data_IF_638952543588
#
_entry.id   IF_638952543588
#
_cell.length_a   1.000
_cell.length_b   1.000
_cell.length_c   1.000
_cell.angle_alpha   90.00
_cell.angle_beta   90.00
_cell.angle_gamma   90.00
#
_symmetry.space_group_name_H-M   'P 1'
#
loop_
_entity.id
_entity.type
_entity.pdbx_description
1 polymer ?
#
# COMPACT_ATOMS: atom_id res chain seq x y z
N UNK A 1 -20.00 -20.98 -5.08
CA UNK A 1 -18.74 -20.45 -5.73
C UNK A 1 -18.22 -21.21 -6.81
N UNK A 2 -18.31 -21.29 -8.51
CA UNK A 2 -17.63 -22.66 -9.08
C UNK A 2 -16.10 -22.25 -9.48
N UNK A 3 -14.91 -20.71 -8.67
CA UNK A 3 -14.33 -21.43 -9.23
C UNK A 3 -13.14 -21.59 -8.17
N UNK A 4 -12.39 -22.59 -8.43
CA UNK A 4 -11.85 -23.45 -7.91
C UNK A 4 -10.01 -23.17 -8.61
N UNK A 5 -9.99 -22.34 -9.62
CA UNK A 5 -8.45 -22.16 -10.36
C UNK A 5 -7.50 -21.18 -9.39
N UNK A 6 -6.12 -21.82 -8.52
CA UNK A 6 -5.84 -20.67 -8.74
C UNK A 6 -5.21 -19.63 -9.61
N UNK A 7 -5.52 -19.60 -11.09
CA UNK A 7 -5.51 -18.92 -11.94
C UNK A 7 -6.64 -18.04 -12.58
N UNK A 8 -6.30 -16.45 -12.72
CA UNK A 8 -7.28 -16.33 -14.05
C UNK A 8 -7.43 -17.15 -15.02
N UNK A 9 -9.08 -17.26 -15.48
CA UNK A 9 -9.91 -17.98 -16.46
C UNK A 9 -9.42 -17.05 -17.94
N UNK A 10 -8.72 -17.73 -18.40
CA UNK A 10 -9.08 -16.99 -20.24
C UNK A 10 -9.49 -16.23 -20.64
N UNK A 11 -11.14 -16.86 -20.58
CA UNK A 11 -12.05 -15.40 -21.10
C UNK A 11 -12.81 -15.04 -19.63
N UNK A 12 -12.14 -13.55 -19.14
CA UNK A 12 -12.32 -13.12 -18.37
C UNK A 12 -13.92 -12.91 -18.02
N UNK A 13 -14.65 -11.91 -19.43
CA UNK A 13 -15.96 -11.56 -19.75
C UNK A 13 -16.64 -12.70 -19.42
N UNK A 14 -16.66 -13.99 -19.99
CA UNK A 14 -17.66 -15.14 -19.52
C UNK A 14 -17.31 -15.73 -18.14
N UNK A 15 -16.07 -15.01 -17.27
CA UNK A 15 -16.28 -15.67 -16.12
C UNK A 15 -16.28 -14.42 -15.11
N UNK A 16 -16.76 -12.98 -15.56
CA UNK A 16 -17.59 -12.25 -14.98
C UNK A 16 -18.92 -12.31 -14.53
N UNK A 17 -19.24 -12.55 -16.31
CA UNK A 17 -21.24 -12.88 -16.45
C UNK A 17 -21.69 -13.91 -14.94
N UNK A 18 -20.80 -14.89 -15.12
CA UNK A 18 -20.70 -16.02 -14.95
C UNK A 18 -20.91 -15.97 -12.88
N UNK A 19 -19.70 -15.20 -12.63
CA UNK A 19 -19.69 -14.45 -11.11
C UNK A 19 -20.83 -13.78 -10.60
N UNK A 20 -21.19 -12.39 -11.32
CA UNK A 20 -22.48 -11.91 -11.10
C UNK A 20 -23.79 -13.03 -10.88
N UNK A 21 -23.73 -13.86 -12.01
CA UNK A 21 -24.64 -14.53 -11.50
C UNK A 21 -25.11 -15.32 -10.19
N UNK A 22 -23.91 -15.95 -9.71
CA UNK A 22 -23.60 -16.93 -8.77
C UNK A 22 -23.83 -16.15 -7.71
N UNK A 23 -22.99 -14.71 -7.72
CA UNK A 23 -23.37 -13.49 -6.20
C UNK A 23 -24.38 -13.40 -5.98
N UNK A 24 -25.16 -12.84 -7.25
CA UNK A 24 -26.72 -12.26 -7.23
C UNK A 24 -27.41 -13.13 -6.66
N UNK A 25 -27.45 -14.69 -7.18
CA UNK A 25 -28.18 -16.07 -6.43
C UNK A 25 -27.83 -15.98 -4.99
N UNK A 26 -26.90 -15.53 -4.53
CA UNK A 26 -25.87 -16.17 -3.18
C UNK A 26 -26.49 -15.17 -2.47
N UNK A 27 -26.25 -13.87 -2.60
CA UNK A 27 -27.06 -12.60 -1.94
C UNK A 27 -28.93 -12.36 -1.97
N UNK A 28 -29.23 -13.02 -2.79
CA UNK A 28 -30.28 -12.37 -2.58
C UNK A 28 -30.76 -10.91 -3.25
N UNK A 29 -31.15 -9.85 -2.62
CA UNK A 29 -31.56 -9.10 -2.41
C UNK A 29 -30.24 -7.77 -2.65
N UNK A 30 -29.15 -8.11 -4.03
CA UNK A 30 -27.86 -6.99 -3.86
C UNK A 30 -28.41 -5.70 -3.78
N UNK A 31 -29.31 -4.83 -4.55
CA UNK A 31 -29.73 -3.67 -4.13
C UNK A 31 -30.21 -3.62 -2.63
N UNK A 32 -30.91 -3.96 -2.05
CA UNK A 32 -30.96 -3.50 -0.19
C UNK A 32 -29.89 -4.19 0.69
N UNK A 33 -29.34 -4.92 -0.03
CA UNK A 33 -27.69 -4.80 1.10
C UNK A 33 -26.77 -3.83 0.35
N UNK A 34 -26.60 -3.42 -0.92
CA UNK A 34 -26.02 -2.36 -1.37
C UNK A 34 -26.46 -1.06 -0.61
N UNK A 35 -27.48 -0.65 -0.34
CA UNK A 35 -28.38 0.31 -0.33
C UNK A 35 -27.47 0.91 1.27
N UNK A 36 -27.66 -0.91 2.36
CA UNK A 36 -28.19 -0.51 3.19
C UNK A 36 -26.18 -0.12 4.09
N UNK A 37 -25.51 -0.06 2.93
CA UNK A 37 -23.62 -0.36 3.01
C UNK A 37 -23.50 1.03 2.56
N UNK A 38 -23.97 1.51 1.57
CA UNK A 38 -23.66 3.02 1.10
C UNK A 38 -24.32 4.09 1.64
N UNK A 39 -25.25 3.48 2.68
CA UNK A 39 -25.90 4.57 3.82
C UNK A 39 -24.75 4.97 5.29
N UNK A 40 -23.92 3.36 5.19
CA UNK A 40 -23.24 3.30 6.52
C UNK A 40 -21.88 4.01 5.98
N UNK A 41 -21.50 3.92 4.66
CA UNK A 41 -20.26 4.97 4.03
C UNK A 41 -21.03 6.09 4.14
N UNK A 42 -21.95 6.42 3.70
CA UNK A 42 -22.32 8.23 3.80
C UNK A 42 -21.91 8.77 5.06
N UNK A 43 -22.49 7.91 5.85
CA UNK A 43 -22.77 8.61 7.41
C UNK A 43 -20.72 8.92 7.54
N UNK A 44 -20.20 7.83 7.16
CA UNK A 44 -18.72 7.87 7.53
C UNK A 44 -17.78 9.18 6.35
N UNK A 45 -18.28 9.66 5.54
CA UNK A 45 -17.55 10.37 4.10
C UNK A 45 -18.50 11.49 4.87
N UNK A 46 -20.12 11.82 5.05
CA UNK A 46 -20.38 12.95 6.00
C UNK A 46 -19.43 13.49 7.03
N UNK A 47 -19.09 12.61 8.11
CA UNK A 47 -18.16 12.93 9.12
C UNK A 47 -16.79 13.16 8.91
N UNK A 48 -16.00 12.65 7.39
CA UNK A 48 -15.04 13.24 6.95
C UNK A 48 -15.28 14.81 6.48
N UNK A 49 -15.97 14.89 6.11
CA UNK A 49 -16.16 16.14 5.46
C UNK A 49 -16.75 17.12 6.64
N UNK A 50 -17.17 17.25 7.51
CA UNK A 50 -17.45 17.48 8.76
C UNK A 50 -16.21 18.15 9.44
N UNK A 51 -15.65 17.25 9.20
CA UNK A 51 -13.95 17.48 10.10
C UNK A 51 -13.32 18.66 8.82
N UNK A 52 -13.11 17.85 7.36
CA UNK A 52 -12.54 19.02 6.66
C UNK A 52 -12.91 20.64 6.92
N UNK A 53 -13.90 20.28 6.88
CA UNK A 53 -15.04 21.56 7.04
C UNK A 53 -14.76 22.90 8.04
N UNK A 54 -14.43 21.95 9.35
CA UNK A 54 -13.66 22.73 10.60
C UNK A 54 -12.28 22.81 10.51
N UNK A 55 -11.69 22.39 9.09
CA UNK A 55 -9.92 22.37 9.46
C UNK A 55 -9.76 21.47 10.37
N UNK A 56 -10.31 20.30 10.93
CA UNK A 56 -9.66 19.59 11.41
C UNK A 56 -9.22 18.58 10.81
N UNK A 57 -7.73 18.01 11.52
CA UNK A 57 -7.30 16.94 11.05
C UNK A 57 -8.08 15.10 10.62
N UNK A 58 -8.25 14.56 9.78
CA UNK A 58 -9.00 13.55 9.47
C UNK A 58 -7.97 12.12 9.66
N UNK A 59 -6.72 12.68 9.59
CA UNK A 59 -5.47 11.72 9.83
C UNK A 59 -5.09 11.52 11.60
N UNK A 60 -5.51 10.76 11.86
CA UNK A 60 -4.77 10.12 13.02
C UNK A 60 -3.52 10.35 12.92
N UNK A 61 -2.60 11.04 13.83
CA UNK A 61 -1.33 11.61 14.19
C UNK A 61 -1.15 10.79 15.32
N UNK A 62 0.19 9.97 15.59
CA UNK A 62 0.37 9.27 16.32
C UNK A 62 2.07 9.93 16.90
N UNK A 63 2.30 10.64 18.02
CA UNK A 63 3.65 10.48 18.48
C UNK A 63 4.46 9.42 19.05
N UNK A 64 5.95 9.22 17.78
CA UNK A 64 6.13 7.92 17.58
C UNK A 64 6.65 7.84 19.37
N UNK A 65 7.13 8.58 20.16
CA UNK A 65 7.67 8.29 21.66
C UNK A 65 6.28 7.51 22.21
N UNK A 66 5.16 7.46 22.06
CA UNK A 66 4.32 6.58 22.59
C UNK A 66 4.25 4.97 21.81
N UNK A 67 4.28 4.96 20.51
CA UNK A 67 4.61 3.60 20.30
C UNK A 67 5.83 3.03 21.34
N UNK A 68 7.36 4.03 21.09
CA UNK A 68 7.96 3.27 21.65
C UNK A 68 8.44 3.09 22.97
N UNK A 69 7.38 3.72 23.68
CA UNK A 69 6.85 3.50 25.07
C UNK A 69 5.79 2.86 25.66
N UNK A 70 4.76 2.07 24.52
CA UNK A 70 3.92 1.29 24.62
C UNK A 70 3.00 1.96 25.21
N UNK A 71 2.82 3.51 25.05
CA UNK A 71 1.47 4.29 25.60
C UNK A 71 0.77 5.01 24.98
N UNK A 72 0.57 3.85 23.46
CA UNK A 72 -0.64 4.32 23.12
C UNK A 72 -1.96 3.76 23.47
N UNK A 73 -2.71 5.21 23.68
CA UNK A 73 -3.91 4.78 24.02
C UNK A 73 -5.03 3.66 23.23
N UNK A 74 -5.99 3.47 23.68
CA UNK A 74 -7.14 2.35 23.29
C UNK A 74 -7.63 3.85 22.21
N UNK A 75 -8.13 4.63 22.37
CA UNK A 75 -8.56 5.69 21.20
C UNK A 75 -7.66 6.15 20.20
N UNK A 76 -6.35 6.21 20.38
CA UNK A 76 -5.80 6.01 19.32
C UNK A 76 -5.67 4.75 18.56
N UNK A 77 -5.57 3.69 19.20
CA UNK A 77 -5.99 2.34 18.14
C UNK A 77 -6.75 2.69 17.37
N UNK A 78 -8.32 3.21 18.21
CA UNK A 78 -9.43 2.82 17.54
C UNK A 78 -9.59 3.50 16.16
N UNK A 79 -9.12 5.04 16.59
CA UNK A 79 -8.95 6.06 15.04
C UNK A 79 -8.07 5.64 14.43
N UNK A 80 -6.79 5.00 14.31
CA UNK A 80 -6.21 4.12 13.49
C UNK A 80 -7.14 3.00 12.47
N UNK A 81 -7.60 2.35 13.35
CA UNK A 81 -8.54 1.40 12.53
C UNK A 81 -9.81 2.01 12.28
N UNK A 82 -10.37 2.74 12.56
CA UNK A 82 -11.82 3.60 12.09
C UNK A 82 -11.19 3.81 10.60
N UNK A 83 -9.94 5.04 10.70
CA UNK A 83 -9.54 5.49 9.24
C UNK A 83 -9.17 4.80 8.69
N UNK A 84 -8.03 3.37 8.97
CA UNK A 84 -7.16 2.85 8.31
C UNK A 84 -5.92 3.50 7.70
N UNK A 85 -5.87 4.64 7.99
CA UNK A 85 -4.22 5.26 7.87
C UNK A 85 -3.99 6.08 9.41
N UNK A 86 -2.40 6.66 9.21
CA UNK A 86 -1.83 7.22 9.99
C UNK A 86 -0.73 7.37 9.74
N UNK A 87 -0.34 8.88 10.23
CA UNK A 87 0.68 9.59 10.77
C UNK A 87 1.36 9.33 11.96
N UNK A 88 2.98 8.68 11.92
CA UNK A 88 3.91 8.71 13.19
C UNK A 88 4.65 9.88 13.00
N UNK A 89 4.42 10.22 14.05
CA UNK A 89 4.81 11.96 13.67
C UNK A 89 6.48 11.78 14.88
N UNK A 90 7.48 12.06 14.45
CA UNK A 90 9.14 12.18 15.03
C UNK A 90 9.23 10.56 14.92
N UNK A 91 8.63 9.94 14.02
CA UNK A 91 9.22 9.02 13.59
C UNK A 91 10.85 8.73 13.95
N UNK A 92 11.79 9.39 12.93
CA UNK A 92 12.87 9.52 12.99
C UNK A 92 13.10 10.87 13.11
N UNK A 93 14.08 10.85 13.43
CA UNK A 93 14.64 12.63 14.17
C UNK A 93 15.14 13.27 12.61
N UNK A 94 14.56 14.27 12.14
CA UNK A 94 14.53 15.21 11.26
C UNK A 94 15.93 15.08 10.43
N UNK A 95 17.25 15.27 11.22
CA UNK A 95 18.42 15.40 10.72
C UNK A 95 18.74 14.33 10.00
N UNK A 96 18.39 13.07 10.81
CA UNK A 96 18.73 11.77 10.31
C UNK A 96 17.96 11.52 9.29
N UNK A 97 16.55 11.95 8.93
CA UNK A 97 15.36 12.07 7.33
C UNK A 97 16.81 12.43 6.40
N UNK A 98 17.03 14.27 6.79
CA UNK A 98 17.54 14.83 5.59
C UNK A 98 19.51 14.25 5.66
N UNK A 99 19.63 13.64 6.53
CA UNK A 99 21.04 12.57 6.11
C UNK A 99 21.06 11.78 5.15
N UNK A 100 19.93 10.87 5.51
CA UNK A 100 19.61 9.74 4.86
C UNK A 100 19.22 10.11 3.28
N UNK A 101 18.52 11.51 3.13
CA UNK A 101 18.28 11.82 1.44
C UNK A 101 19.54 12.50 1.14
N UNK A 102 20.39 13.62 1.53
CA UNK A 102 21.95 13.62 0.95
C UNK A 102 22.64 12.41 0.86
N UNK A 103 22.59 11.00 1.50
CA UNK A 103 23.53 10.02 1.42
C UNK A 103 22.97 9.43 0.10
N UNK A 104 21.73 9.31 -0.05
CA UNK A 104 21.55 8.94 -1.17
C UNK A 104 21.58 9.33 -2.81
N UNK A 105 21.73 11.21 -2.21
CA UNK A 105 21.94 11.72 -3.72
C UNK A 105 23.62 11.22 -3.79
N UNK A 106 24.27 11.10 -3.30
CA UNK A 106 25.96 11.23 -2.96
C UNK A 106 26.23 9.86 -3.56
N UNK A 107 24.97 8.60 -3.35
CA UNK A 107 24.85 7.35 -3.79
C UNK A 107 24.88 6.98 -5.18
N UNK A 108 23.83 7.97 -5.46
CA UNK A 108 23.41 8.01 -7.30
C UNK A 108 24.61 8.91 -7.93
N UNK A 109 25.21 9.51 -7.31
CA UNK A 109 26.65 10.79 -8.13
C UNK A 109 27.94 10.17 -7.77
N UNK A 110 27.77 9.17 -7.16
CA UNK A 110 29.16 8.68 -6.48
C UNK A 110 28.71 7.37 -7.97
N UNK A 111 28.08 6.89 -8.14
CA UNK A 111 27.86 5.60 -9.42
C UNK A 111 27.13 6.36 -10.36
N UNK A 112 27.07 7.20 -10.99
CA UNK A 112 27.09 8.30 -12.38
C UNK A 112 25.81 7.69 -12.70
N UNK A 113 24.94 7.83 -11.55
CA UNK A 113 23.22 7.23 -11.97
C UNK A 113 22.91 7.77 -13.44
N UNK A 114 22.67 9.23 -13.70
CA UNK A 114 22.45 9.96 -14.69
C UNK A 114 22.95 9.72 -16.01
N UNK A 115 24.00 8.76 -16.13
CA UNK A 115 25.03 8.09 -17.52
C UNK A 115 24.75 7.01 -17.36
N UNK A 116 23.93 6.16 -16.65
CA UNK A 116 23.25 4.80 -17.05
C UNK A 116 22.15 4.36 -16.80
N UNK A 117 20.81 5.48 -16.46
CA UNK A 117 20.04 5.65 -16.56
C UNK A 117 19.48 5.59 -17.80
N UNK A 118 18.26 4.42 -18.49
CA UNK A 118 18.26 4.25 -19.56
C UNK A 118 16.46 4.86 -19.69
N UNK A 119 15.58 5.25 -18.84
CA UNK A 119 14.44 5.47 -18.69
C UNK A 119 13.74 4.75 -17.64
N UNK A 120 12.37 5.12 -17.14
CA UNK A 120 12.06 3.74 -16.40
C UNK A 120 11.54 2.16 -16.90
N UNK A 121 12.01 1.75 -16.40
CA UNK A 121 11.65 0.10 -16.62
C UNK A 121 10.19 -0.36 -16.90
N UNK A 122 9.31 0.28 -16.00
CA UNK A 122 7.60 -0.10 -16.02
C UNK A 122 6.97 0.72 -16.75
N UNK A 123 5.70 1.10 -17.23
CA UNK A 123 5.01 1.62 -17.92
C UNK A 123 3.91 2.49 -16.37
N UNK A 124 4.02 2.15 -15.21
CA UNK A 124 2.93 2.32 -14.36
C UNK A 124 3.24 3.97 -14.11
N UNK A 125 4.66 3.71 -13.38
CA UNK A 125 5.66 5.22 -12.92
C UNK A 125 5.89 6.23 -14.34
N UNK A 126 5.91 5.32 -15.31
CA UNK A 126 6.43 6.44 -16.62
C UNK A 126 6.01 7.27 -16.80
N UNK A 127 4.31 7.56 -16.60
CA UNK A 127 3.55 8.81 -16.64
C UNK A 127 3.63 9.42 -15.75
N UNK A 128 4.26 9.55 -14.97
CA UNK A 128 4.86 10.20 -13.41
C UNK A 128 6.29 11.62 -13.94
N UNK A 129 6.24 11.42 -15.31
CA UNK A 129 7.81 11.88 -15.24
C UNK A 129 8.03 12.97 -15.93
N UNK A 130 9.06 13.96 -15.21
CA UNK A 130 9.68 15.38 -15.54
C UNK A 130 10.70 14.27 -16.35
N UNK A 131 12.02 15.30 -16.84
CA UNK A 131 13.39 15.36 -17.29
C UNK A 131 14.07 14.19 -16.66
N UNK A 132 14.01 13.72 -15.57
CA UNK A 132 14.89 12.75 -14.87
C UNK A 132 13.51 11.69 -14.19
N UNK A 133 13.45 10.44 -13.70
CA UNK A 133 12.82 9.61 -12.89
C UNK A 133 12.65 10.90 -11.58
N UNK A 134 10.69 10.48 -11.24
CA UNK A 134 10.45 10.92 -9.86
C UNK A 134 10.79 9.59 -8.83
N UNK A 135 10.85 8.58 -9.78
CA UNK A 135 10.74 7.24 -8.82
C UNK A 135 12.37 6.56 -9.04
N UNK A 136 13.38 6.43 -8.49
CA UNK A 136 14.60 5.76 -8.64
C UNK A 136 14.70 4.50 -7.88
N UNK A 137 15.37 3.79 -9.53
CA UNK A 137 15.07 1.91 -8.85
C UNK A 137 16.22 1.35 -8.40
N UNK A 138 16.54 2.43 -7.54
CA UNK A 138 17.82 2.27 -6.41
C UNK A 138 17.21 1.17 -4.82
N UNK A 139 17.88 0.32 -4.33
CA UNK A 139 17.02 -0.48 -3.21
C UNK A 139 17.95 -0.82 -2.37
N UNK A 140 19.16 -1.12 -2.38
CA UNK A 140 20.37 -1.17 -1.27
C UNK A 140 21.65 -0.04 -1.12
N UNK A 141 21.03 1.19 -1.22
CA UNK A 141 21.94 2.38 -0.41
C UNK A 141 21.83 2.01 1.26
N UNK A 142 23.36 2.75 1.36
CA UNK A 142 23.10 3.01 3.07
C UNK A 142 21.76 2.71 3.91
N UNK A 143 21.60 4.38 3.41
CA UNK A 143 20.45 5.10 4.01
C UNK A 143 19.14 4.13 4.16
N UNK A 144 18.95 3.52 2.55
CA UNK A 144 17.50 2.80 2.25
C UNK A 144 17.63 1.50 3.51
N UNK A 145 19.09 0.80 3.75
CA UNK A 145 19.08 -0.25 4.61
C UNK A 145 18.89 0.49 5.74
N UNK A 146 19.73 1.02 6.63
CA UNK A 146 19.49 1.48 7.93
C UNK A 146 18.15 1.39 8.43
N UNK A 147 17.39 2.71 6.94
CA UNK A 147 16.29 2.97 7.87
C UNK A 147 15.18 1.45 7.68
N UNK A 148 15.30 0.62 6.75
CA UNK A 148 14.21 -0.71 6.58
C UNK A 148 15.02 -1.48 7.87
N UNK A 149 16.37 -1.51 8.56
CA UNK A 149 16.14 -2.70 9.73
C UNK A 149 16.30 -1.77 10.93
N UNK A 150 16.47 -0.76 11.26
CA UNK A 150 16.31 0.45 12.17
C UNK A 150 15.39 -0.04 13.75
N UNK A 151 15.43 -0.30 15.05
CA UNK A 151 14.43 -0.48 16.25
C UNK A 151 13.41 0.37 16.08
N UNK A 152 13.02 1.69 15.05
CA UNK A 152 12.35 2.57 15.17
C UNK A 152 11.34 1.80 14.59
N UNK A 153 11.84 1.53 13.34
CA UNK A 153 11.02 0.69 12.10
C UNK A 153 10.62 -0.78 12.45
N UNK A 154 11.13 -1.61 13.55
CA UNK A 154 10.48 -2.17 14.18
C UNK A 154 9.05 -2.10 14.81
N UNK A 155 9.39 -1.13 15.41
CA UNK A 155 8.66 -0.72 16.94
C UNK A 155 7.47 -0.50 15.87
N UNK A 156 7.29 0.70 14.73
CA UNK A 156 6.02 1.15 14.16
C UNK A 156 5.41 -0.20 13.86
N UNK A 157 6.16 -0.87 12.44
CA UNK A 157 5.70 -1.87 12.45
C UNK A 157 4.57 -2.74 13.12
N UNK A 158 5.39 -3.40 14.08
CA UNK A 158 4.76 -4.04 15.20
C UNK A 158 3.55 -3.29 15.69
N UNK A 159 3.43 -2.50 16.17
CA UNK A 159 2.32 -1.49 16.53
C UNK A 159 1.48 -1.50 15.28
N UNK A 160 1.27 -1.49 14.32
CA UNK A 160 0.82 -1.23 12.95
C UNK A 160 -0.10 -2.81 12.73
N UNK A 161 0.89 -3.81 12.56
CA UNK A 161 0.79 -5.26 12.87
C UNK A 161 -0.29 -5.79 13.51
N UNK A 162 -0.45 -5.25 14.99
CA UNK A 162 -0.94 -5.71 16.39
C UNK A 162 -2.39 -5.14 16.19
N UNK A 163 -2.49 -4.18 15.08
CA UNK A 163 -4.07 -3.59 14.90
C UNK A 163 -4.82 -4.25 14.26
N UNK A 164 -4.25 -5.94 14.10
CA UNK A 164 -5.06 -6.66 13.10
C UNK A 164 -5.20 -7.89 14.05
N UNK A 165 -5.90 -8.69 13.74
CA UNK A 165 -6.95 -10.02 13.94
C UNK A 165 -5.68 -10.92 13.33
N UNK A 166 -4.56 -11.10 13.80
CA UNK A 166 -4.56 -12.49 13.34
C UNK A 166 -3.57 -13.82 13.66
N UNK A 167 -5.15 -13.87 14.79
CA UNK A 167 -4.93 -15.21 15.17
C UNK A 167 -6.99 -15.44 14.73
N UNK A 168 -6.95 -16.49 14.17
CA UNK A 168 -8.45 -16.87 14.11
C UNK A 168 -8.60 -18.59 13.88
N UNK A 169 -9.33 -19.24 14.54
CA UNK A 169 -10.00 -20.67 14.41
C UNK A 169 -8.77 -21.31 14.98
N UNK A 170 -7.43 -20.80 15.91
CA UNK A 170 -6.25 -21.94 15.94
C UNK A 170 -4.85 -21.81 15.38
N UNK A 171 -5.34 -21.13 13.95
CA UNK A 171 -4.47 -20.18 13.26
C UNK A 171 -3.69 -19.30 13.73
N UNK A 172 -2.42 -18.96 13.67
CA UNK A 172 -1.72 -17.65 13.59
C UNK A 172 -1.65 -17.55 12.08
N UNK A 173 -2.06 -16.45 11.25
CA UNK A 173 -1.77 -16.62 10.31
C UNK A 173 -0.19 -15.10 9.87
N UNK A 174 0.33 -14.21 11.07
CA UNK A 174 1.23 -13.98 10.97
C UNK A 174 2.05 -13.73 12.11
N UNK A 175 3.49 -13.30 12.17
CA UNK A 175 4.15 -12.72 13.23
C UNK A 175 3.83 -11.39 13.13
N UNK A 176 2.72 -10.71 14.61
CA UNK A 176 3.05 -9.13 14.54
C UNK A 176 4.02 -8.90 14.53
N UNK A 177 5.30 -8.91 15.23
CA UNK A 177 6.36 -8.21 15.77
C UNK A 177 7.30 -8.86 14.82
N UNK A 178 7.49 -9.13 14.12
CA UNK A 178 8.95 -9.51 13.13
C UNK A 178 8.27 -8.96 11.17
N UNK A 179 8.61 -8.24 11.21
CA UNK A 179 8.44 -7.57 9.36
C UNK A 179 9.08 -8.17 8.70
N UNK A 180 9.12 -8.90 7.02
CA UNK A 180 10.56 -8.79 6.26
C UNK A 180 10.79 -7.49 5.59
N UNK A 181 11.77 -7.44 5.37
CA UNK A 181 12.09 -6.17 4.18
C UNK A 181 11.39 -6.73 2.60
N UNK A 182 11.09 -5.50 2.35
CA UNK A 182 10.45 -5.20 1.24
C UNK A 182 11.36 -4.54 0.52
N UNK A 183 12.26 -4.66 0.08
CA UNK A 183 12.99 -3.46 -0.59
C UNK A 183 11.72 -2.87 -1.99
N UNK A 184 11.77 -1.34 -1.36
CA UNK A 184 11.17 -0.92 -2.05
C UNK A 184 12.12 0.48 -3.06
N UNK A 185 11.73 1.43 -4.00
CA UNK A 185 12.30 2.61 -4.57
C UNK A 185 12.36 3.27 -3.63
N UNK A 186 13.30 5.03 -3.86
CA UNK A 186 12.73 5.88 -3.79
C UNK A 186 12.16 7.01 -4.62
N UNK A 187 11.31 8.01 -3.78
CA UNK A 187 11.02 9.15 -4.73
C UNK A 187 11.44 10.25 -4.68
N UNK A 188 11.67 11.36 -5.39
CA UNK A 188 12.49 12.46 -5.14
C UNK A 188 11.50 13.39 -6.12
N UNK A 189 10.98 14.28 -5.82
CA UNK A 189 10.03 15.22 -6.82
C UNK A 189 10.56 16.81 -6.42
N UNK A 190 11.53 17.29 -6.94
CA UNK A 190 11.56 18.61 -7.17
C UNK A 190 10.86 19.73 -7.20
N UNK A 191 11.10 21.23 -6.48
CA UNK A 191 10.41 22.38 -6.73
C UNK A 191 10.33 22.69 -8.43
N UNK A 192 8.83 23.19 -8.55
CA UNK A 192 8.82 23.81 -9.81
C UNK A 192 8.36 21.57 -10.82
N UNK A 193 7.83 21.03 -9.95
CA UNK A 193 7.41 19.87 -10.90
C UNK A 193 6.08 20.08 -11.20
N UNK A 194 5.57 19.89 -12.39
CA UNK A 194 4.05 19.61 -12.46
C UNK A 194 3.89 17.80 -12.91
N UNK A 195 3.10 17.35 -12.01
CA UNK A 195 2.28 16.64 -12.19
C UNK A 195 1.27 15.89 -12.21
N UNK A 196 0.35 15.23 -13.04
CA UNK A 196 -1.11 14.78 -12.92
C UNK A 196 -1.73 14.34 -12.13
N UNK A 197 -0.64 13.58 -11.32
CA UNK A 197 -0.68 12.50 -9.93
C UNK A 197 -1.06 11.44 -10.79
N UNK A 198 -1.72 10.49 -9.59
CA UNK A 198 -2.45 9.15 -10.33
C UNK A 198 -3.93 9.01 -9.32
N UNK A 199 -4.87 8.70 -10.27
CA UNK A 199 -5.75 7.93 -10.21
C UNK A 199 -6.22 7.64 -8.94
N UNK A 200 -7.45 7.47 -8.10
CA UNK A 200 -7.82 6.92 -7.11
C UNK A 200 -8.05 5.01 -7.22
N UNK A 201 -7.21 4.06 -6.65
CA UNK A 201 -7.25 2.81 -6.50
C UNK A 201 -6.57 2.20 -5.46
N UNK A 202 -6.62 1.17 -5.79
CA UNK A 202 -6.05 -0.10 -4.26
C UNK A 202 -4.70 -0.98 -5.15
N UNK A 203 -3.87 -0.94 -4.67
CA UNK A 203 -2.81 -1.97 -4.50
C UNK A 203 -3.37 -3.65 -4.46
N UNK A 204 -2.34 -4.54 -4.79
CA UNK A 204 -2.88 -5.48 -4.45
C UNK A 204 -4.10 -6.58 -5.24
N UNK A 205 -3.94 -6.74 -6.22
CA UNK A 205 -5.00 -7.49 -6.90
C UNK A 205 -6.33 -6.39 -7.40
N UNK A 206 -6.61 -6.67 -8.34
CA UNK A 206 -8.10 -6.20 -9.20
C UNK A 206 -8.70 -7.12 -9.53
N UNK A 207 -8.87 -7.67 -10.51
CA UNK A 207 -10.04 -8.87 -10.98
C UNK A 207 -9.67 -10.40 -10.11
N UNK A 208 -8.81 -10.24 -9.70
CA UNK A 208 -8.32 -11.57 -8.29
C UNK A 208 -9.44 -11.62 -7.30
N UNK A 209 -9.35 -10.50 -6.97
CA UNK A 209 -10.21 -9.78 -5.29
C UNK A 209 -11.97 -10.76 -5.95
N UNK A 210 -12.41 -10.91 -6.80
CA UNK A 210 -13.76 -11.66 -7.58
C UNK A 210 -13.39 -12.68 -7.32
N UNK A 211 -12.26 -13.69 -8.34
CA UNK A 211 -12.08 -14.89 -8.79
C UNK A 211 -11.50 -15.61 -8.09
N UNK A 212 -10.45 -15.05 -7.71
CA UNK A 212 -9.37 -16.75 -6.76
C UNK A 212 -9.59 -17.09 -5.54
N UNK A 213 -9.97 -17.86 -5.05
CA UNK A 213 -10.57 -18.35 -4.00
C UNK A 213 -9.95 -17.93 -3.23
N UNK A 214 -8.85 -17.68 -2.81
CA UNK A 214 -8.27 -17.35 -1.41
C UNK A 214 -8.60 -15.74 -1.20
N UNK A 215 -8.74 -14.81 -2.38
CA UNK A 215 -9.79 -13.67 -2.00
C UNK A 215 -11.17 -13.87 -1.94
N UNK A 216 -11.69 -14.48 -2.23
CA UNK A 216 -12.88 -14.97 -1.76
C UNK A 216 -13.12 -15.50 -0.30
N UNK A 217 -12.70 -16.41 0.09
CA UNK A 217 -11.85 -16.38 1.38
C UNK A 217 -12.08 -14.97 2.21
N UNK A 218 -11.18 -14.38 1.71
CA UNK A 218 -10.89 -13.01 2.60
C UNK A 218 -12.57 -11.98 2.82
N UNK A 219 -13.17 -12.35 1.35
CA UNK A 219 -14.43 -11.07 1.19
C UNK A 219 -15.38 -12.53 1.39
N UNK A 220 -15.37 -13.12 2.42
CA UNK A 220 -16.39 -14.14 2.24
C UNK A 220 -17.48 -13.50 2.68
N UNK A 221 -18.16 -12.65 3.81
CA UNK A 221 -19.00 -11.88 4.42
C UNK A 221 -19.73 -10.84 3.32
N UNK A 222 -18.42 -10.29 2.65
CA UNK A 222 -19.43 -9.09 1.78
C UNK A 222 -20.07 -9.78 0.66
N UNK A 223 -19.48 -10.89 0.24
CA UNK A 223 -20.29 -12.17 -1.24
C UNK A 223 -21.51 -12.97 -0.71
N UNK A 224 -21.56 -13.34 0.76
CA UNK A 224 -22.57 -13.55 1.23
C UNK A 224 -23.57 -12.96 1.69
N UNK A 225 -23.38 -11.52 1.37
CA UNK A 225 -24.37 -10.22 1.36
C UNK A 225 -24.39 -10.02 2.95
N UNK A 226 -23.36 -10.59 4.22
CA UNK A 226 -23.02 -10.17 5.75
C UNK A 226 -22.74 -8.86 5.86
N UNK A 227 -22.84 -7.84 5.10
CA UNK A 227 -21.51 -6.60 4.97
C UNK A 227 -21.27 -6.13 6.34
N UNK A 228 -22.65 -6.29 7.90
CA UNK A 228 -22.20 -6.32 8.71
C UNK A 228 -21.17 -6.76 9.22
N UNK A 229 -20.78 -7.86 8.67
CA UNK A 229 -19.83 -8.98 9.82
C UNK A 229 -18.53 -8.99 8.86
N UNK A 230 -18.03 -8.26 7.99
CA UNK A 230 -17.35 -8.07 7.17
C UNK A 230 -16.41 -7.01 8.29
N UNK A 231 -14.87 -7.63 8.40
CA UNK A 231 -13.97 -6.71 9.23
C UNK A 231 -12.77 -6.62 8.42
N UNK A 232 -12.46 -5.84 7.99
CA UNK A 232 -11.17 -5.15 7.19
C UNK A 232 -9.92 -5.76 8.23
N UNK A 233 -10.20 -5.30 9.29
CA UNK A 233 -8.84 -6.18 10.06
C UNK A 233 -8.25 -7.67 10.33
N UNK A 234 -9.68 -7.97 9.92
CA UNK A 234 -9.34 -9.79 10.14
C UNK A 234 -8.26 -10.44 9.14
N UNK A 235 -7.39 -10.59 9.41
CA UNK A 235 -5.62 -11.41 8.46
C UNK A 235 -6.10 -13.08 8.00
N UNK A 236 -6.91 -13.37 8.46
CA UNK A 236 -7.64 -15.17 7.70
C UNK A 236 -7.98 -14.71 6.37
N UNK A 237 -6.76 -16.06 5.31
CA UNK A 237 -6.84 -15.78 4.10
C UNK A 237 -6.14 -14.65 3.41
N UNK A 238 -5.78 -13.50 4.34
CA UNK A 238 -5.00 -12.73 3.56
C UNK A 238 -3.41 -13.07 2.87
N UNK A 239 -2.87 -13.81 3.82
CA UNK A 239 -1.49 -14.30 3.41
C UNK A 239 -1.41 -15.68 2.40
N UNK A 240 -2.91 -15.59 2.23
CA UNK A 240 -2.77 -16.86 1.07
C UNK A 240 -3.25 -16.67 -0.04
N UNK A 241 -3.20 -15.29 -0.43
CA UNK A 241 -3.89 -14.36 -1.65
C UNK A 241 -2.13 -14.49 -2.70
N UNK A 242 -2.39 -14.67 -3.74
CA UNK A 242 -1.81 -14.61 -5.03
C UNK A 242 -2.41 -13.80 -5.95
N UNK A 243 -1.52 -12.85 -6.13
CA UNK A 243 -1.76 -11.71 -7.43
C UNK A 243 -0.98 -12.03 -8.84
N UNK A 244 -1.74 -12.66 -9.77
CA UNK A 244 -1.12 -12.86 -11.31
C UNK A 244 -1.45 -11.01 -12.07
N UNK A 245 -0.13 -11.08 -12.12
CA UNK A 245 0.39 -9.69 -13.17
C UNK A 245 0.60 -10.18 -14.58
N UNK A 246 -0.17 -9.97 -15.45
CA UNK A 246 0.18 -10.26 -17.11
C UNK A 246 1.81 -9.60 -17.09
N UNK A 247 2.24 -8.84 -16.72
CA UNK A 247 3.44 -8.27 -17.26
C UNK A 247 4.64 -7.98 -16.20
N UNK A 248 4.24 -8.58 -14.89
CA UNK A 248 4.96 -8.82 -13.34
C UNK A 248 5.16 -6.73 -12.89
N UNK A 249 5.14 -5.83 -13.72
CA UNK A 249 5.27 -4.68 -13.65
C UNK A 249 4.19 -3.45 -12.07
N UNK A 250 3.25 -4.46 -12.04
CA UNK A 250 2.33 -3.73 -10.76
C UNK A 250 2.35 -4.97 -9.56
N UNK A 251 3.03 -6.56 -9.60
CA UNK A 251 2.93 -7.35 -8.59
C UNK A 251 3.59 -6.83 -7.48
N UNK A 252 2.76 -7.28 -6.20
CA UNK A 252 3.09 -7.51 -5.19
C UNK A 252 3.40 -8.67 -4.37
N UNK A 253 4.31 -9.29 -4.07
CA UNK A 253 4.69 -11.05 -3.63
C UNK A 253 4.59 -11.09 -2.39
N UNK A 254 4.47 -9.73 -1.30
CA UNK A 254 3.74 -10.64 0.16
C UNK A 254 2.89 -9.52 0.60
N UNK A 255 2.57 -10.13 1.33
CA UNK A 255 1.45 -9.35 2.21
C UNK A 255 1.34 -8.59 3.28
N UNK A 256 1.20 -7.17 2.53
CA UNK A 256 0.90 -5.71 3.54
C UNK A 256 0.05 -5.57 4.44
N UNK A 257 0.50 -5.39 5.38
CA UNK A 257 -0.63 -4.90 6.55
C UNK A 257 -1.09 -3.59 6.47
N UNK A 258 0.24 -2.93 6.00
CA UNK A 258 0.28 -1.14 5.76
C UNK A 258 0.93 -1.17 4.87
N UNK A 259 0.87 -0.25 3.76
CA UNK A 259 1.67 0.32 2.21
C UNK A 259 2.17 1.28 3.41
N UNK A 260 3.04 1.91 3.49
CA UNK A 260 3.93 3.19 4.62
C UNK A 260 5.13 3.70 3.50
N UNK A 261 5.05 5.22 3.86
CA UNK A 261 7.07 5.74 3.94
C UNK A 261 7.41 6.39 4.74
N UNK A 262 8.20 6.94 4.37
CA UNK A 262 9.37 7.66 5.17
C UNK A 262 9.03 9.40 4.22
N UNK A 263 8.69 10.26 5.16
CA UNK A 263 9.37 11.80 4.78
C UNK A 263 11.07 12.06 4.51
N UNK A 264 11.39 12.34 3.69
CA UNK A 264 12.54 13.04 3.55
C UNK A 264 12.90 14.20 3.48
N UNK A 265 11.91 15.28 3.16
CA UNK A 265 11.70 16.61 3.28
C UNK A 265 10.45 16.75 4.12
N UNK A 266 10.30 17.94 4.16
CA UNK A 266 9.19 18.94 4.80
C UNK A 266 7.73 18.50 3.61
N UNK A 267 6.43 18.37 4.04
CA UNK A 267 5.69 18.48 3.28
C UNK A 267 4.57 19.23 3.52
N UNK A 268 3.64 19.86 2.49
CA UNK A 268 2.53 20.97 2.97
C UNK A 268 1.40 20.42 1.97
N UNK A 269 -0.15 20.28 2.84
CA UNK A 269 -1.27 19.85 1.69
C UNK A 269 -1.02 20.67 0.22
N UNK A 270 -1.81 20.40 -0.38
CA UNK A 270 -2.01 21.11 -1.97
C UNK A 270 -0.49 20.74 -3.07
N UNK A 271 0.64 20.19 -2.40
CA UNK A 271 1.86 20.10 -3.13
C UNK A 271 1.98 18.32 -3.79
N UNK A 272 0.68 17.78 -4.45
CA UNK A 272 0.92 16.60 -5.23
C UNK A 272 0.79 15.28 -4.06
N UNK A 273 0.23 15.52 -2.71
CA UNK A 273 0.66 14.44 -2.06
C UNK A 273 -0.16 13.48 -2.02
N UNK A 274 -0.19 12.57 -1.42
CA UNK A 274 -0.72 11.16 -1.15
C UNK A 274 -2.44 11.84 -0.33
N UNK A 275 -3.43 11.28 -1.07
CA UNK A 275 -4.81 10.94 -0.36
C UNK A 275 -5.24 9.80 -0.24
N UNK A 276 -6.30 9.57 0.60
CA UNK A 276 -7.08 8.59 0.81
C UNK A 276 -8.01 8.70 1.00
N UNK A 277 -9.00 7.10 0.69
CA UNK A 277 -10.47 7.52 1.31
C UNK A 277 -10.22 6.77 2.81
N UNK A 278 -10.40 6.98 3.82
CA UNK A 278 -10.15 6.93 5.22
C UNK A 278 -11.49 6.50 5.72
N UNK A 279 -11.91 5.07 5.34
CA UNK A 279 -12.82 4.12 5.46
C UNK A 279 -12.35 2.65 4.79
N UNK A 280 -12.07 1.82 5.83
CA UNK A 280 -11.13 0.67 5.20
C UNK A 280 -12.50 -0.23 4.50
N UNK A 281 -13.46 0.04 5.38
CA UNK A 281 -14.68 -0.73 5.05
C UNK A 281 -15.32 -0.96 3.37
N UNK A 282 -15.04 0.53 2.74
CA UNK A 282 -15.04 1.22 1.53
C UNK A 282 -14.90 0.20 0.22
N UNK A 283 -13.72 -1.00 0.95
CA UNK A 283 -13.94 -2.53 -0.03
C UNK A 283 -14.73 -2.99 -0.16
N UNK A 284 -16.12 -3.16 1.23
CA UNK A 284 -17.17 -3.91 0.25
C UNK A 284 -17.42 -3.38 -0.52
N UNK A 285 -18.29 -2.24 -0.34
CA UNK A 285 -18.72 -0.99 -1.78
C UNK A 285 -18.06 -1.22 -3.03
N UNK A 286 -16.63 -1.32 -3.16
CA UNK A 286 -16.46 -1.82 -4.31
C UNK A 286 -16.62 -3.74 -4.78
N UNK A 287 -16.24 -3.85 -3.92
CA UNK A 287 -16.87 -5.55 -4.50
C UNK A 287 -18.32 -5.46 -4.48
N UNK A 288 -19.55 -4.93 -4.01
CA UNK A 288 -20.31 -5.44 -4.60
C UNK A 288 -21.08 -4.17 -5.38
N UNK A 289 -20.94 -3.32 -5.75
CA UNK A 289 -21.02 -2.47 -7.12
C UNK A 289 -21.42 -2.94 -8.41
N UNK A 290 -20.64 -3.79 -8.53
CA UNK A 290 -20.37 -4.44 -9.91
C UNK A 290 -22.12 -4.98 -10.36
N UNK A 291 -22.36 -5.40 -8.96
CA UNK A 291 -23.33 -6.37 -9.10
C UNK A 291 -24.98 -5.88 -9.37
N UNK A 292 -24.72 -4.29 -9.11
CA UNK A 292 -26.09 -3.37 -9.41
C UNK A 292 -26.58 -4.14 -10.88
N UNK A 293 -27.30 -3.40 -11.12
CA UNK A 293 -28.12 -3.66 -12.91
C UNK A 293 -27.78 -2.33 -13.43
N UNK A 294 -27.48 -1.06 -13.12
CA UNK A 294 -26.72 -0.16 -14.40
C UNK A 294 -24.91 -0.30 -14.82
N UNK A 295 -24.23 -1.77 -14.68
CA UNK A 295 -23.25 -1.90 -14.66
C UNK A 295 -23.24 -3.03 -15.73
N UNK A 296 -22.72 -2.97 -17.08
CA UNK A 296 -22.64 -4.03 -17.53
C UNK A 296 -22.49 -5.73 -17.03
N UNK A 297 -22.93 -6.37 -17.76
CA UNK A 297 -23.50 -7.84 -17.39
C UNK A 297 -21.83 -8.46 -16.99
N UNK A 298 -20.90 -8.22 -18.25
CA UNK A 298 -19.11 -8.18 -18.50
C UNK A 298 -17.94 -7.40 -17.89
N UNK A 299 -18.64 -6.78 -17.28
CA UNK A 299 -17.82 -5.55 -16.18
C UNK A 299 -17.75 -5.34 -15.14
N UNK A 300 -16.60 -5.20 -14.21
CA UNK A 300 -16.29 -5.14 -12.79
C UNK A 300 -16.10 -3.86 -12.74
N UNK A 301 -17.04 -2.41 -13.02
CA UNK A 301 -16.90 -1.05 -12.62
C UNK A 301 -15.49 -0.35 -13.46
N UNK A 302 -14.84 -1.29 -14.51
CA UNK A 302 -13.74 -0.62 -14.81
C UNK A 302 -12.32 -1.65 -14.46
N UNK A 303 -13.02 -2.58 -13.77
CA UNK A 303 -11.63 -3.28 -13.38
C UNK A 303 -10.91 -3.98 -14.73
N UNK A 304 -9.30 -4.08 -14.89
CA UNK A 304 -8.91 -5.03 -16.03
C UNK A 304 -8.20 -6.13 -14.81
N UNK A 305 -7.70 -6.94 -15.82
CA UNK A 305 -6.42 -8.18 -15.17
C UNK A 305 -5.26 -7.54 -15.44
N UNK A 306 -4.27 -7.95 -14.33
CA UNK A 306 -3.07 -7.27 -14.28
C UNK A 306 -3.25 -5.78 -13.92
N UNK A 307 -3.70 -5.78 -13.25
CA UNK A 307 -3.70 -3.48 -13.32
C UNK A 307 -3.92 -3.53 -11.69
N UNK A 308 -4.24 -2.35 -11.05
CA UNK A 308 -4.48 -1.93 -9.77
C UNK A 308 -6.23 -1.78 -9.80
N UNK A 309 -6.78 -1.89 -8.84
CA UNK A 309 -8.08 -1.77 -8.43
C UNK A 309 -8.47 -0.01 -8.60
N UNK A 310 -9.15 -0.01 -9.79
CA UNK A 310 -9.39 1.53 -9.90
C UNK A 310 -10.63 1.88 -8.98
N UNK A 311 -10.67 3.21 -9.05
CA UNK A 311 -11.99 3.90 -8.14
C UNK A 311 -12.18 5.07 -8.50
N UNK A 312 -13.29 5.31 -9.39
CA UNK A 312 -13.51 6.74 -10.45
C UNK A 312 -15.03 7.24 -10.00
N UNK A 313 -14.73 8.25 -10.38
CA UNK A 313 -16.27 9.39 -10.52
C UNK A 313 -17.48 8.55 -10.59
N UNK A 314 -17.46 8.03 -12.00
CA UNK A 314 -18.51 7.23 -12.85
C UNK A 314 -19.30 6.01 -12.11
N UNK A 315 -18.32 5.30 -10.87
CA UNK A 315 -18.37 3.92 -10.48
C UNK A 315 -19.00 4.12 -9.37
N UNK A 316 -17.94 5.64 -8.27
CA UNK A 316 -17.94 5.41 -6.87
C UNK A 316 -17.79 6.89 -6.59
N UNK A 317 -18.74 7.47 -6.68
CA UNK A 317 -18.89 9.02 -6.60
C UNK A 317 -18.82 9.05 -5.23
N UNK A 318 -19.38 8.49 -4.36
CA UNK A 318 -19.57 8.55 -2.84
C UNK A 318 -17.59 8.31 -2.50
N UNK A 319 -17.33 7.30 -2.40
CA UNK A 319 -15.73 7.06 -1.98
C UNK A 319 -14.91 8.23 -2.69
N UNK A 320 -15.26 8.75 -4.29
CA UNK A 320 -14.12 9.97 -4.40
C UNK A 320 -14.64 11.52 -3.95
N UNK A 321 -15.44 11.45 -2.77
CA UNK A 321 -16.13 12.54 -1.93
C UNK A 321 -15.01 12.89 -0.97
N UNK A 322 -14.90 11.29 -0.10
CA UNK A 322 -14.51 11.35 0.92
C UNK A 322 -12.73 11.02 0.81
N UNK A 323 -12.11 11.63 -0.07
CA UNK A 323 -10.58 11.65 -0.57
C UNK A 323 -10.17 12.47 0.24
N UNK A 324 -9.28 12.36 0.88
CA UNK A 324 -8.52 13.60 2.01
C UNK A 324 -6.57 13.43 2.19
N UNK A 325 -6.72 14.35 1.77
CA UNK A 325 -5.14 14.88 1.76
C UNK A 325 -3.94 14.21 3.16
N UNK A 326 -2.99 13.90 3.20
CA UNK A 326 -2.05 13.86 4.50
C UNK A 326 -1.96 15.18 4.64
N UNK A 327 -1.48 15.50 5.79
CA UNK A 327 -1.31 16.58 6.89
C UNK A 327 -0.09 17.06 6.51
N UNK A 328 -0.12 18.11 6.80
CA UNK A 328 1.56 18.50 7.01
C UNK A 328 2.24 17.77 7.69
N UNK A 329 3.59 17.07 7.12
CA UNK A 329 5.15 16.47 7.42
C UNK A 329 5.91 17.33 7.71
N UNK A 330 7.18 17.31 9.07
CA UNK A 330 8.13 16.93 8.88
C UNK A 330 8.79 16.19 8.23
N UNK A 331 10.60 15.88 7.62
CA UNK A 331 11.31 15.46 7.65
C UNK A 331 11.56 14.16 8.38
N UNK A 332 11.52 12.79 8.31
CA UNK A 332 11.59 12.17 9.89
C UNK A 332 10.15 11.43 10.01
N UNK A 333 9.02 12.27 9.66
CA UNK A 333 7.82 11.18 9.90
C UNK A 333 7.48 10.27 9.01
N UNK A 334 6.80 9.26 8.96
CA UNK A 334 5.72 8.20 8.33
C UNK A 334 4.41 8.59 7.81
N UNK A 335 4.21 7.95 6.82
CA UNK A 335 2.83 8.09 6.73
C UNK A 335 2.57 6.33 6.34
N UNK A 336 1.50 6.01 6.88
CA UNK A 336 0.99 4.43 6.90
C UNK A 336 -0.85 4.15 6.53
N UNK A 337 -1.16 3.57 5.57
CA UNK A 337 -2.31 3.23 5.07
C UNK A 337 -2.95 1.88 4.39
N UNK A 338 -3.85 1.31 5.69
CA UNK A 338 -3.99 -0.15 5.53
C UNK A 338 -4.34 -0.70 3.49
N UNK A 339 -3.87 -2.04 3.38
CA UNK A 339 -3.49 -2.35 2.21
C UNK A 339 -5.21 -2.63 1.19
N UNK A 340 -5.92 -2.28 2.01
CA UNK A 340 -7.30 -2.31 1.35
C UNK A 340 -8.06 -0.60 1.32
N UNK A 341 -7.54 0.36 1.66
CA UNK A 341 -7.37 1.77 1.69
C UNK A 341 -7.37 2.42 0.49
N UNK A 342 -7.97 2.89 0.11
CA UNK A 342 -8.19 3.53 -1.35
C UNK A 342 -7.07 4.90 -1.37
N UNK A 343 -6.42 4.66 -2.32
CA UNK A 343 -5.53 5.93 -2.45
C UNK A 343 -4.85 6.56 -4.00
N UNK A 344 -4.31 7.60 -4.18
CA UNK A 344 -4.25 8.37 -5.11
C UNK A 344 -3.19 9.28 -5.05
N UNK A 345 -2.82 10.16 -5.89
CA UNK A 345 -1.84 11.34 -5.89
C UNK A 345 -2.34 12.27 -6.62
N UNK A 346 -2.19 13.54 -5.71
CA UNK A 346 -2.73 14.55 -6.17
C UNK A 346 -2.30 15.43 -7.48
N UNK A 347 -3.06 15.89 -8.42
CA UNK A 347 -1.90 16.79 -9.55
C UNK A 347 -1.32 18.26 -8.39
N UNK A 348 -0.43 18.20 -9.15
CA UNK A 348 -0.01 19.45 -8.58
C UNK A 348 0.30 20.24 -10.11
N UNK A 349 0.72 21.69 -10.65
CA UNK A 349 1.20 22.16 -11.22
C UNK A 349 2.21 22.86 -11.37
N UNK A 350 2.81 23.14 -10.25
CA UNK A 350 4.15 23.98 -9.40
C UNK A 350 4.07 23.65 -7.99
N UNK A 351 5.27 22.52 -7.64
CA UNK A 351 5.24 22.05 -6.40
C UNK A 351 6.43 22.77 -5.96
N UNK A 352 6.17 23.54 -4.42
CA UNK A 352 6.57 24.54 -4.33
C UNK A 352 7.99 24.10 -3.59
N UNK A 353 8.02 22.68 -2.84
CA UNK A 353 8.80 22.17 -2.01
C UNK A 353 9.72 21.05 -2.79
N UNK A 354 10.20 20.33 -1.62
CA UNK A 354 10.66 18.61 -2.43
C UNK A 354 9.80 17.88 -1.44
N UNK A 355 9.34 17.07 -2.59
CA UNK A 355 8.22 15.89 -2.25
C UNK A 355 9.24 14.48 -2.45
N UNK A 356 10.24 14.26 -1.52
CA UNK A 356 10.79 13.21 -1.27
C UNK A 356 10.50 11.90 -0.04
N UNK A 357 10.17 11.31 -0.29
CA UNK A 357 9.65 9.71 0.15
C UNK A 357 10.56 8.55 -0.07
N UNK A 358 10.91 7.81 1.29
CA UNK A 358 11.43 6.19 0.98
C UNK A 358 10.14 5.48 1.16
N UNK A 359 9.90 4.66 0.17
CA UNK A 359 9.00 3.52 0.62
C UNK A 359 9.26 2.69 1.07
N UNK A 360 8.73 2.12 2.47
CA UNK A 360 8.57 1.35 3.54
C UNK A 360 7.59 0.86 4.25
N UNK A 361 6.66 -0.49 3.52
CA UNK A 361 5.82 -1.39 4.47
C UNK A 361 5.69 -1.75 5.38
N UNK A 362 4.33 -2.50 6.15
CA UNK A 362 4.58 -3.19 7.26
C UNK A 362 4.02 -4.61 6.51
N UNK A 363 5.37 -5.06 6.56
CA UNK A 363 5.02 -6.45 5.67
C UNK A 363 5.38 -8.35 6.80
N UNK A 364 3.90 -8.34 7.47
CA UNK A 364 4.49 -8.74 8.88
C UNK A 364 5.00 -10.75 8.26
N UNK A 365 5.60 -11.25 8.98
CA UNK A 365 6.50 -12.43 9.10
C UNK A 365 5.11 -13.43 9.05
N UNK A 366 5.02 -14.31 7.94
CA UNK A 366 4.46 -15.67 7.29
C UNK A 366 4.81 -16.26 6.47
N UNK A 367 4.49 -17.35 6.05
CA UNK A 367 5.41 -18.30 4.93
C UNK A 367 5.13 -17.92 4.18
N UNK A 368 4.43 -17.16 3.50
CA UNK A 368 4.81 -16.40 1.94
C UNK A 368 5.75 -15.33 2.23
N UNK A 369 5.30 -14.24 3.02
CA UNK A 369 6.37 -12.83 3.44
C UNK A 369 7.82 -14.17 3.31
N UNK A 370 8.17 -15.00 4.10
CA UNK A 370 9.33 -15.48 4.67
C UNK A 370 10.00 -16.14 3.08
N UNK A 371 9.30 -16.62 2.25
CA UNK A 371 9.70 -17.23 1.25
C UNK A 371 10.15 -15.81 0.40
N UNK A 372 9.43 -14.80 0.17
CA UNK A 372 10.04 -13.57 -0.27
C UNK A 372 11.08 -13.22 0.17
N UNK A 373 11.50 -12.87 1.38
CA UNK A 373 12.56 -12.57 2.09
C UNK A 373 13.69 -13.25 1.88
N UNK A 374 13.78 -14.49 1.58
CA UNK A 374 14.81 -15.52 0.99
C UNK A 374 15.07 -14.97 -0.40
N UNK A 375 14.94 -14.38 -1.09
CA UNK A 375 14.34 -14.01 -2.47
C UNK A 375 15.47 -12.59 -2.27
N UNK A 376 15.14 -11.79 -1.25
CA UNK A 376 15.58 -10.58 -0.91
C UNK A 376 16.83 -10.75 -0.64
N UNK A 377 17.39 -11.51 0.05
CA UNK A 377 18.54 -11.94 0.79
C UNK A 377 19.30 -12.39 -0.41
N UNK A 378 19.19 -12.61 -1.29
CA UNK A 378 19.60 -13.27 -2.64
C UNK A 378 20.23 -12.08 -3.45
N UNK A 379 19.17 -11.32 -3.96
CA UNK A 379 18.82 -10.14 -4.20
C UNK A 379 20.36 -8.90 -3.50
N UNK A 380 20.07 -8.87 -2.59
CA UNK A 380 21.24 -7.93 -1.29
C UNK A 380 22.36 -8.55 -1.98
N UNK A 381 22.67 -9.50 -1.76
CA UNK A 381 24.18 -10.66 -1.69
C UNK A 381 24.82 -10.09 -3.35
N UNK A 382 24.22 -10.02 -4.20
CA UNK A 382 24.55 -9.99 -5.43
C UNK A 382 24.11 -8.13 -5.94
N UNK A 383 23.73 -7.57 -5.33
CA UNK A 383 22.68 -6.42 -5.96
C UNK A 383 21.56 -6.07 -6.54
N UNK A 384 20.96 -7.48 -7.36
CA UNK A 384 20.42 -7.54 -8.11
C UNK A 384 18.85 -6.47 -7.64
N UNK A 385 18.32 -6.39 -8.65
CA UNK A 385 16.70 -5.39 -8.53
C UNK A 385 15.81 -6.70 -7.66
N UNK A 386 15.36 -6.47 -7.08
CA UNK A 386 14.30 -7.35 -6.11
C UNK A 386 12.99 -7.97 -6.98
N UNK A 387 13.05 -8.97 -6.76
CA UNK A 387 11.97 -9.58 -7.73
C UNK A 387 10.46 -9.12 -7.98
N UNK A 388 9.81 -8.24 -7.36
CA UNK A 388 8.78 -7.42 -7.65
C UNK A 388 9.29 -6.23 -8.80
N UNK A 389 10.11 -5.83 -9.03
CA UNK A 389 10.71 -4.95 -10.03
C UNK A 389 11.53 -5.22 -10.92
N UNK A 390 11.30 -4.06 -12.40
CA UNK A 390 12.06 -4.37 -13.30
C UNK A 390 13.53 -4.92 -13.20
N UNK A 391 14.18 -5.73 -13.61
CA UNK A 391 15.37 -5.91 -13.89
C UNK A 391 16.39 -5.10 -14.41
N UNK A 392 16.54 -3.76 -14.10
CA UNK A 392 17.64 -2.80 -14.00
C UNK A 392 18.52 -2.84 -13.65
N UNK A 393 19.04 -3.83 -12.80
CA UNK A 393 20.09 -4.36 -12.41
C UNK A 393 21.59 -3.39 -12.25
N UNK A 394 21.20 -1.88 -11.78
CA UNK A 394 22.45 -1.08 -11.78
C UNK A 394 22.81 -1.04 -10.58
N UNK A 395 23.04 -1.27 -9.47
CA UNK A 395 23.67 -1.37 -8.19
C UNK A 395 24.49 -2.61 -7.91
N UNK A 396 24.62 -3.68 -9.07
CA UNK A 396 25.40 -4.92 -9.26
C UNK A 396 27.02 -4.48 -9.00
N UNK A 397 27.31 -3.40 -9.46
CA UNK A 397 28.27 -2.84 -9.30
C UNK A 397 28.60 -1.65 -9.03
N UNK A 398 27.86 -1.00 -8.10
CA UNK A 398 28.13 0.14 -7.46
C UNK A 398 28.88 -0.11 -6.51
N UNK A 399 29.72 0.89 -6.12
CA UNK A 399 30.22 1.53 -4.43
C UNK A 399 29.41 1.80 -4.11
N UNK A 400 29.83 1.19 -2.40
CA UNK A 400 28.83 1.88 -1.05
C UNK A 400 27.87 1.34 -1.30
N UNK A 401 27.55 0.34 -1.94
CA UNK A 401 26.20 -0.64 -1.61
C UNK A 401 26.36 -1.27 -0.16
N UNK A 402 24.94 -1.18 0.29
CA UNK A 402 24.79 -1.82 1.01
C UNK A 402 24.99 -3.51 1.86
N UNK A 403 25.49 -4.32 2.19
CA UNK A 403 25.61 -5.60 1.79
C UNK A 403 25.40 -6.64 2.98
N UNK A 404 25.35 -8.15 3.11
CA UNK A 404 24.62 -8.76 4.02
C UNK A 404 25.64 -8.62 5.29
N UNK A 405 26.74 -8.20 5.32
CA UNK A 405 27.63 -8.41 6.19
C UNK A 405 27.37 -6.77 7.17
N UNK A 406 26.80 -5.82 6.55
CA UNK A 406 26.30 -4.55 7.28
C UNK A 406 24.43 -4.89 8.09
N UNK A 407 24.20 -6.23 7.98
CA UNK A 407 22.69 -6.36 8.39
C UNK A 407 23.13 -6.77 10.29
N UNK A 408 22.29 -5.68 10.54
CA UNK A 408 22.18 -5.76 12.20
C UNK A 408 21.10 -7.30 12.43
N UNK A 409 20.38 -7.34 14.09
CA UNK A 409 19.87 -8.14 14.25
C UNK A 409 18.37 -8.07 13.55
N UNK A 410 17.87 -7.17 13.44
CA UNK A 410 16.54 -6.33 13.43
C UNK A 410 16.79 -7.28 11.47
N UNK A 411 17.60 -6.23 10.56
CA UNK A 411 17.70 -6.60 9.17
C UNK A 411 18.07 -8.29 9.00
N UNK A 412 18.92 -9.53 9.98
CA UNK A 412 19.02 -10.27 10.28
C UNK A 412 17.51 -11.39 9.66
N UNK A 413 16.47 -10.63 11.25
CA UNK A 413 15.01 -11.20 11.41
C UNK A 413 14.51 -11.02 10.40
N UNK A 414 14.46 -9.84 9.97
CA UNK A 414 13.87 -9.43 8.57
C UNK A 414 13.86 -10.36 7.32
N UNK A 415 15.13 -10.83 7.25
CA UNK A 415 15.50 -11.63 6.10
C UNK A 415 15.78 -13.24 6.45
N UNK A 416 14.65 -13.39 7.43
CA UNK A 416 14.71 -14.94 8.00
C UNK A 416 15.74 -15.97 8.66
N UNK A 417 17.07 -15.19 8.53
CA UNK A 417 18.14 -15.53 9.33
C UNK A 417 18.17 -15.95 10.21
N UNK A 418 17.65 -15.24 11.41
CA UNK A 418 17.70 -15.71 12.79
C UNK A 418 16.38 -16.03 13.07
#
# INVERSE_FOLDING_TARGET
MTFTSETLPADHKAAIRQLKRELRAQIGDVQAVFDKLSDSIATRVAEINALKNKGESVWPVIPFNDVKNGTITDAQREAVKRRGCAVIKGHFPREQALAWDQSMLDYLDLNKFDEVYKGPGDNFFGTLTASRPEIYPIYWSQAQMQARQSEEMAQVQSFLNRLWTFESNGKQWFDPDVSVIYPDRIRRRPPGTTSKGLGAHTDSGALERWLLPAYQQVFARVFDGNVDKYDPWNAAHRTEVEEYTVDNTTKCSVFRTFQGWTALSDMIPGQGLLHVVPIPEAMAYILLRPLLDDVPEDELCGVAPGRVLPVSEKWHPLLIEALTSIPALEAGDSVWWHCDVIHSVAPVEDQQGWGNVMYIPAAPMCEKNLAYAKKVKEALETGSSPGDFPREDYEKTWQDRFTVNDLNIHGKRALGMV
#
